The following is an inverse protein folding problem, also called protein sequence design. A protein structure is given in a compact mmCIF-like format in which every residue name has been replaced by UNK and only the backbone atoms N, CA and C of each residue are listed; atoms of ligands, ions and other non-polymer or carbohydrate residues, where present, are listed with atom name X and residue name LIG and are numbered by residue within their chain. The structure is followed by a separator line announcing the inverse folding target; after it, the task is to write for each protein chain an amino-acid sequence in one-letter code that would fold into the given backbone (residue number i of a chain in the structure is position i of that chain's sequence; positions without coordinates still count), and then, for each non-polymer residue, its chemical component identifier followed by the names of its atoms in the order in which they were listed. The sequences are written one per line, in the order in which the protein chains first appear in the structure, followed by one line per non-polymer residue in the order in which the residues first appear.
data_IF_566953315997
#
_entry.id   IF_566953315997
#
_cell.length_a   1.000
_cell.length_b   1.000
_cell.length_c   1.000
_cell.angle_alpha   90.00
_cell.angle_beta   90.00
_cell.angle_gamma   90.00
#
_symmetry.space_group_name_H-M   'P 1'
#
loop_
_entity.id
_entity.type
_entity.pdbx_description
1 polymer ?
#
# COMPACT_ATOMS: atom_id res chain seq x y z
N UNK A 1 -2.82 22.73 -5.66
CA UNK A 1 -2.50 22.14 -4.83
C UNK A 1 -2.90 20.67 -5.37
N UNK A 2 -2.24 19.74 -4.58
CA UNK A 2 -2.78 18.26 -4.57
C UNK A 2 -3.44 17.44 -3.97
N UNK A 3 -4.26 16.44 -4.89
CA UNK A 3 -4.95 15.62 -4.41
C UNK A 3 -4.78 15.32 -2.87
N UNK A 4 -4.04 14.89 -1.91
CA UNK A 4 -3.84 15.03 -0.61
C UNK A 4 -3.71 15.87 0.39
N UNK A 5 -3.35 17.18 -0.68
CA UNK A 5 -4.08 18.62 -0.02
C UNK A 5 -5.05 18.55 0.44
N UNK A 6 -5.89 18.62 -0.68
CA UNK A 6 -7.43 19.06 -0.89
C UNK A 6 -8.01 18.04 0.42
N UNK A 7 -7.71 16.23 0.17
CA UNK A 7 -7.86 15.73 1.15
C UNK A 7 -7.87 16.31 2.30
N UNK A 8 -6.77 16.86 3.35
CA UNK A 8 -6.61 17.32 4.41
C UNK A 8 -7.58 18.59 4.88
N UNK A 9 -7.56 19.05 4.01
CA UNK A 9 -8.94 21.16 3.98
C UNK A 9 -9.92 20.38 4.12
N UNK A 10 -10.22 18.99 3.16
CA UNK A 10 -12.35 18.72 2.92
C UNK A 10 -12.47 18.09 3.69
N UNK A 11 -12.95 17.43 4.71
CA UNK A 11 -13.23 16.84 5.71
C UNK A 11 -14.08 15.79 5.01
N UNK A 12 -15.28 16.55 4.25
CA UNK A 12 -16.12 15.40 3.54
C UNK A 12 -15.54 14.87 2.55
N UNK A 13 -14.75 15.12 1.71
CA UNK A 13 -13.95 14.71 0.48
C UNK A 13 -13.27 13.40 0.92
N UNK A 14 -12.09 14.02 2.20
CA UNK A 14 -11.41 12.89 2.88
C UNK A 14 -12.60 11.67 3.48
N UNK A 15 -13.32 11.88 3.75
CA UNK A 15 -14.62 10.59 3.98
C UNK A 15 -14.64 9.84 3.44
N UNK A 16 -15.33 10.62 1.78
CA UNK A 16 -15.61 10.02 0.74
C UNK A 16 -14.30 8.90 -0.41
N UNK A 17 -13.55 9.68 -0.17
CA UNK A 17 -11.76 9.02 -0.55
C UNK A 17 -11.69 7.92 0.27
N UNK A 18 -11.62 7.92 1.51
CA UNK A 18 -11.56 7.02 2.58
C UNK A 18 -13.03 5.46 3.00
N UNK A 19 -14.21 5.87 2.60
CA UNK A 19 -15.27 5.13 2.36
C UNK A 19 -14.81 4.15 0.90
N UNK A 20 -14.36 4.94 -0.28
CA UNK A 20 -14.05 4.37 -1.51
C UNK A 20 -13.05 3.25 -1.58
N UNK A 21 -11.98 4.01 -0.75
CA UNK A 21 -10.73 2.73 -0.55
C UNK A 21 -10.87 1.82 0.43
N UNK A 22 -11.82 2.08 1.34
CA UNK A 22 -12.27 1.02 1.84
C UNK A 22 -13.17 -0.08 1.63
N UNK A 23 -13.72 0.25 0.42
CA UNK A 23 -14.65 -0.89 -0.14
C UNK A 23 -14.20 -2.08 -0.64
N UNK A 24 -13.35 -1.87 -1.95
CA UNK A 24 -12.35 -2.71 -2.47
C UNK A 24 -11.35 -3.52 -1.27
N UNK A 25 -10.77 -2.65 -0.34
CA UNK A 25 -10.01 -3.31 1.03
C UNK A 25 -11.02 -4.72 1.72
N UNK A 26 -12.07 -4.60 1.38
CA UNK A 26 -12.82 -5.78 2.17
C UNK A 26 -12.50 -7.52 1.87
N UNK A 27 -11.85 -6.84 -0.32
CA UNK A 27 -11.70 -7.98 -0.79
C UNK A 27 -9.78 -8.66 0.02
N UNK A 28 -9.37 -7.92 0.44
CA UNK A 28 -7.62 -8.59 1.45
C UNK A 28 -8.62 -9.60 2.11
N UNK A 29 -9.76 -10.08 2.57
CA UNK A 29 -9.88 -11.45 3.27
C UNK A 29 -10.12 -12.17 2.46
N UNK A 30 -9.89 -12.37 0.67
CA UNK A 30 -9.72 -13.48 -0.03
C UNK A 30 -8.11 -13.68 -0.18
N UNK A 31 -7.41 -12.63 -0.23
CA UNK A 31 -6.03 -12.48 -0.26
C UNK A 31 -5.10 -13.61 0.91
N UNK A 32 -5.80 -12.95 2.67
CA UNK A 32 -5.02 -13.75 3.07
C UNK A 32 -5.67 -14.94 3.59
N UNK A 33 -6.68 -15.09 2.94
CA UNK A 33 -7.45 -16.86 2.93
C UNK A 33 -6.41 -17.49 1.63
N UNK A 34 -6.21 -16.42 0.55
CA UNK A 34 -5.36 -17.97 -0.34
C UNK A 34 -4.16 -17.79 -0.62
N UNK A 35 -3.22 -16.57 -0.43
CA UNK A 35 -2.21 -16.53 -0.32
C UNK A 35 -1.58 -16.39 1.19
N UNK A 36 -2.01 -17.39 1.97
CA UNK A 36 -1.76 -17.01 3.59
C UNK A 36 -0.44 -17.19 3.89
N UNK A 37 0.66 -17.93 3.03
CA UNK A 37 2.01 -18.28 3.41
C UNK A 37 2.78 -16.94 2.84
N UNK A 38 2.65 -15.83 1.90
CA UNK A 38 2.73 -15.09 2.13
C UNK A 38 3.25 -14.02 3.51
N UNK A 39 2.26 -14.55 4.54
CA UNK A 39 2.44 -13.55 5.98
C UNK A 39 2.63 -14.33 7.25
N UNK A 40 2.93 -15.50 6.55
CA UNK A 40 3.70 -16.97 7.34
C UNK A 40 5.09 -16.34 8.01
N UNK A 41 5.39 -16.41 9.43
CA UNK A 41 6.73 -16.84 9.85
C UNK A 41 6.69 -14.83 10.02
N UNK A 42 5.96 -13.93 10.29
CA UNK A 42 6.17 -12.35 10.27
C UNK A 42 5.66 -12.08 11.63
N UNK A 43 6.58 -11.61 12.55
CA UNK A 43 6.53 -11.25 13.90
C UNK A 43 5.47 -9.68 13.70
N UNK A 44 5.81 -8.87 12.59
CA UNK A 44 5.37 -7.29 12.90
C UNK A 44 5.42 -7.03 11.11
N UNK A 45 3.90 -6.55 10.87
CA UNK A 45 4.04 -5.67 9.26
C UNK A 45 3.29 -4.33 9.55
N UNK A 46 4.15 -3.47 9.05
CA UNK A 46 3.55 -2.03 8.60
C UNK A 46 2.78 -2.04 7.46
N UNK A 47 1.35 -1.79 7.18
CA UNK A 47 0.45 -1.31 6.02
C UNK A 47 0.29 -0.04 5.93
N UNK A 48 1.33 0.63 4.35
CA UNK A 48 1.87 2.53 4.38
C UNK A 48 0.57 2.58 3.51
N UNK A 49 0.08 3.50 3.81
CA UNK A 49 -0.76 4.01 3.07
C UNK A 49 -2.11 3.35 3.35
N UNK A 50 -2.06 2.58 4.56
CA UNK A 50 -3.33 1.85 4.95
C UNK A 50 -4.65 2.15 5.24
N UNK A 51 -4.60 3.90 5.01
CA UNK A 51 -5.92 4.58 5.87
C UNK A 51 -6.88 4.49 7.01
N UNK A 52 -7.70 3.88 6.69
CA UNK A 52 -8.66 3.93 8.13
C UNK A 52 -8.25 2.53 8.76
N UNK A 53 -7.61 1.77 8.25
CA UNK A 53 -6.65 0.29 8.56
C UNK A 53 -7.49 -1.10 7.92
N UNK A 54 -8.46 -0.89 6.80
CA UNK A 54 -9.58 -1.95 6.71
C UNK A 54 -8.62 -3.31 6.35
N UNK A 55 -7.48 -3.13 5.78
CA UNK A 55 -6.43 -3.86 5.37
C UNK A 55 -5.73 -4.55 6.54
N UNK A 56 -4.81 -3.69 7.18
CA UNK A 56 -4.07 -3.78 8.60
C UNK A 56 -5.21 -4.55 9.22
N UNK A 57 -6.65 -4.92 9.69
CA UNK A 57 -7.39 -4.88 10.87
C UNK A 57 -7.86 -6.62 10.68
N UNK A 58 -8.14 -6.72 8.74
CA UNK A 58 -8.22 -8.37 8.41
C UNK A 58 -6.96 -8.93 8.35
N UNK A 59 -5.51 -8.28 8.71
CA UNK A 59 -5.12 -9.24 8.24
C UNK A 59 -4.10 -9.20 9.90
N UNK A 60 -4.72 -8.18 10.82
CA UNK A 60 -4.27 -8.56 12.55
C UNK A 60 -5.23 -9.89 12.69
N UNK A 61 -6.64 -9.60 12.42
CA UNK A 61 -7.70 -11.22 12.96
C UNK A 61 -7.13 -12.51 12.54
N UNK A 62 -6.47 -12.55 11.28
CA UNK A 62 -6.30 -13.47 10.99
C UNK A 62 -4.87 -14.37 11.39
N UNK A 63 -3.88 -13.17 11.81
CA UNK A 63 -2.82 -13.55 12.54
C UNK A 63 -2.81 -12.95 13.99
N UNK A 64 -3.41 -13.34 14.74
CA UNK A 64 -3.49 -13.02 16.09
C UNK A 64 -2.19 -12.50 16.89
N UNK A 65 -0.90 -13.21 16.71
CA UNK A 65 0.77 -13.25 16.97
C UNK A 65 0.99 -11.98 15.93
N UNK A 66 0.89 -11.53 15.10
CA UNK A 66 1.58 -10.70 14.38
C UNK A 66 1.33 -9.52 14.58
N UNK A 67 2.00 -8.28 14.93
CA UNK A 67 1.53 -6.58 15.17
C UNK A 67 1.56 -6.33 14.02
N UNK A 68 0.31 -5.25 13.78
CA UNK A 68 -0.13 -4.79 12.46
C UNK A 68 -0.13 -3.34 12.89
N UNK A 69 0.93 -2.48 12.59
CA UNK A 69 0.70 -1.02 11.99
C UNK A 69 0.16 -0.59 10.93
N UNK A 70 -0.92 0.82 10.96
CA UNK A 70 -1.41 1.59 9.82
C UNK A 70 -0.41 2.75 10.10
N UNK A 71 -0.09 2.72 9.06
CA UNK A 71 1.40 3.96 8.67
C UNK A 71 0.43 4.67 7.54
N UNK A 72 -0.04 6.20 7.77
CA UNK A 72 -0.54 6.83 7.01
C UNK A 72 -0.33 8.50 7.41
N UNK A 73 -0.84 9.68 6.73
CA UNK A 73 -0.88 10.83 6.81
C UNK A 73 -1.40 10.99 8.33
N UNK A 74 -0.71 11.95 9.18
CA UNK A 74 -1.63 12.05 10.06
C UNK A 74 -2.78 12.32 10.73
N UNK A 75 -3.65 13.53 9.59
CA UNK A 75 -5.10 14.00 9.39
C UNK A 75 -6.11 12.47 9.17
N UNK A 76 -5.47 11.49 8.43
CA UNK A 76 -6.00 10.05 8.37
C UNK A 76 -6.15 9.31 9.94
N UNK A 77 -5.33 9.16 10.03
CA UNK A 77 -5.32 7.95 11.62
C UNK A 77 -5.66 8.90 12.99
N UNK A 78 -5.62 10.38 13.17
CA UNK A 78 -5.70 11.27 14.22
C UNK A 78 -6.82 10.77 15.05
N UNK A 79 -8.25 10.26 14.75
CA UNK A 79 -8.87 9.68 15.47
C UNK A 79 -9.08 7.80 15.43
N UNK A 80 -8.29 7.35 14.85
CA UNK A 80 -8.51 5.96 15.30
C UNK A 80 -7.73 5.76 16.24
N UNK A 81 -8.44 4.21 16.91
CA UNK A 81 -8.01 3.41 18.08
C UNK A 81 -7.33 2.32 17.93
N UNK A 82 -6.20 2.32 18.11
CA UNK A 82 -5.27 0.95 18.45
C UNK A 82 -6.12 0.42 19.16
N UNK A 83 -5.91 -0.99 19.18
CA UNK A 83 -6.06 -2.68 19.40
C UNK A 83 -5.14 -2.97 20.03
N UNK A 84 -5.20 -4.66 20.49
CA UNK A 84 -4.38 -5.37 21.25
C UNK A 84 -3.02 -5.17 19.95
N UNK A 85 -2.95 -5.67 18.70
CA UNK A 85 -2.37 -6.18 18.07
C UNK A 85 -1.99 -5.49 16.67
N UNK A 86 -2.84 -3.83 16.84
CA UNK A 86 -3.00 -3.17 15.60
C UNK A 86 -2.91 -1.60 16.30
N UNK A 87 -1.93 -1.11 15.61
CA UNK A 87 -1.07 0.17 15.98
C UNK A 87 -1.46 1.33 14.63
N UNK A 88 -2.24 2.73 15.11
CA UNK A 88 -1.96 3.91 14.07
C UNK A 88 -0.78 4.36 14.10
N UNK A 89 -0.25 4.75 13.46
CA UNK A 89 1.04 5.76 13.78
C UNK A 89 0.85 6.58 12.06
N UNK A 90 0.93 8.03 12.82
CA UNK A 90 0.62 8.96 11.60
C UNK A 90 2.04 9.72 11.22
N UNK A 91 2.44 9.88 10.11
CA UNK A 91 3.82 10.37 9.30
C UNK A 91 3.46 10.59 7.96
N UNK A 92 4.94 10.73 7.36
CA UNK A 92 5.04 10.43 6.03
C UNK A 92 6.23 9.64 5.58
N UNK A 93 5.66 8.85 4.70
CA UNK A 93 6.41 7.86 4.01
C UNK A 93 7.73 7.95 3.33
N UNK A 94 7.63 9.36 2.84
CA UNK A 94 9.25 9.96 1.87
C UNK A 94 10.28 10.19 3.08
N UNK A 95 9.87 10.71 4.39
CA UNK A 95 10.85 10.90 5.72
C UNK A 95 10.91 9.27 6.01
N UNK A 96 10.05 8.68 6.36
CA UNK A 96 10.38 7.90 7.25
C UNK A 96 8.71 6.27 7.40
N UNK A 97 9.41 5.25 7.74
CA UNK A 97 8.85 4.13 7.63
C UNK A 97 8.61 3.56 8.82
N UNK A 98 7.86 3.51 9.73
CA UNK A 98 8.24 2.63 11.01
C UNK A 98 8.82 1.05 10.32
N UNK A 99 9.67 0.46 11.26
CA UNK A 99 10.29 -0.52 11.31
C UNK A 99 9.59 -1.77 11.79
N UNK A 100 9.55 -2.69 10.70
CA UNK A 100 8.57 -4.40 10.66
C UNK A 100 9.30 -5.15 9.89
N UNK A 101 8.70 -6.54 10.17
CA UNK A 101 9.29 -7.49 9.43
C UNK A 101 8.70 -7.52 8.01
N UNK A 102 7.62 -6.96 7.64
CA UNK A 102 6.87 -6.75 6.61
C UNK A 102 6.52 -5.55 6.67
N UNK A 103 6.82 -4.88 5.05
CA UNK A 103 6.00 -3.31 4.96
C UNK A 103 4.66 -3.94 3.61
N UNK A 104 3.44 -3.60 3.76
CA UNK A 104 2.79 -3.87 2.37
C UNK A 104 2.20 -2.72 2.11
N UNK A 105 2.21 -2.17 0.41
CA UNK A 105 1.25 -1.43 0.00
C UNK A 105 0.35 -1.86 -0.80
N UNK A 106 -1.08 -1.28 -0.31
CA UNK A 106 -1.99 -1.58 -1.31
C UNK A 106 -2.48 -0.23 -1.88
N UNK A 107 -2.73 -0.09 -3.34
CA UNK A 107 -2.92 1.26 -4.00
C UNK A 107 -1.94 2.20 -4.01
N UNK A 108 -0.87 2.30 -3.55
CA UNK A 108 0.01 3.33 -3.68
C UNK A 108 1.03 3.31 -4.55
N UNK A 109 2.08 3.14 -5.01
CA UNK A 109 2.77 2.87 -6.20
C UNK A 109 2.37 3.46 -7.36
N UNK A 110 0.58 3.38 -7.70
CA UNK A 110 0.25 4.32 -8.89
C UNK A 110 -0.23 5.65 -8.38
N UNK A 111 0.04 6.10 -7.56
CA UNK A 111 0.05 7.85 -7.55
C UNK A 111 1.46 8.17 -7.66
N UNK A 112 2.60 7.56 -7.56
CA UNK A 112 3.68 8.57 -7.25
C UNK A 112 4.99 8.43 -8.78
N UNK A 113 5.52 8.53 -8.85
CA UNK A 113 6.23 8.90 -10.21
C UNK A 113 7.44 7.68 -10.03
N UNK A 114 8.09 7.24 -10.76
CA UNK A 114 9.21 6.30 -10.35
C UNK A 114 10.43 6.56 -9.51
N UNK A 115 10.79 8.11 -9.82
CA UNK A 115 11.97 8.74 -8.53
C UNK A 115 11.59 8.52 -7.02
N UNK A 116 9.89 8.71 -7.32
CA UNK A 116 9.12 9.07 -5.68
C UNK A 116 9.08 7.08 -5.59
N UNK A 117 8.72 6.23 -5.89
CA UNK A 117 9.02 5.21 -5.60
C UNK A 117 10.11 3.95 -5.04
N UNK A 118 10.93 4.84 -6.19
CA UNK A 118 12.43 4.02 -5.78
C UNK A 118 12.77 5.13 -4.35
N UNK A 119 12.37 5.95 -3.75
CA UNK A 119 12.54 6.83 -2.41
C UNK A 119 12.03 6.46 -1.71
N UNK A 120 10.57 5.77 -2.03
CA UNK A 120 9.73 5.12 -1.04
C UNK A 120 10.43 2.94 -0.89
N UNK A 121 10.80 2.67 -1.70
CA UNK A 121 11.27 1.24 -1.65
C UNK A 121 12.72 1.88 -1.26
N UNK A 122 13.66 2.97 -0.77
CA UNK A 122 15.14 3.08 0.05
C UNK A 122 14.44 3.21 1.58
N UNK A 123 13.28 3.41 1.43
CA UNK A 123 12.62 4.12 2.69
C UNK A 123 12.16 2.48 3.28
N UNK A 124 11.90 1.43 2.67
CA UNK A 124 11.46 0.38 3.05
C UNK A 124 12.45 -0.18 3.86
N UNK A 125 13.90 -0.30 2.30
CA UNK A 125 14.70 -0.90 2.91
C UNK A 125 15.16 -0.50 4.54
N UNK A 126 15.38 0.24 4.59
CA UNK A 126 15.77 0.78 5.79
C UNK A 126 15.12 0.82 7.20
N UNK A 127 13.71 0.78 7.00
CA UNK A 127 12.32 0.43 7.47
C UNK A 127 12.74 -1.46 8.00
N UNK A 128 13.08 -2.47 7.50
CA UNK A 128 12.85 -3.52 7.26
C UNK A 128 13.79 -4.46 8.21
N UNK A 129 13.55 -4.17 9.62
CA UNK A 129 14.05 -5.22 10.97
C UNK A 129 14.35 -6.50 10.68
N UNK A 130 15.58 -6.72 9.59
CA UNK A 130 15.18 -8.32 10.17
C UNK A 130 16.64 -8.65 10.48
N UNK A 131 16.46 -9.36 12.00
CA UNK A 131 17.81 -10.23 12.76
C UNK A 131 18.04 -10.94 12.06
N UNK A 132 18.24 -11.84 10.98
CA UNK A 132 18.71 -12.46 10.60
C UNK A 132 17.72 -13.41 9.60
N UNK A 133 16.74 -12.86 9.81
CA UNK A 133 15.55 -13.49 8.70
C UNK A 133 15.92 -12.58 7.33
N UNK A 134 15.02 -12.79 6.21
CA UNK A 134 14.79 -12.17 4.95
C UNK A 134 13.66 -11.45 5.39
N UNK A 135 13.18 -10.13 5.98
CA UNK A 135 12.19 -9.09 5.99
C UNK A 135 12.12 -8.72 4.27
N UNK A 136 10.30 -8.42 3.84
CA UNK A 136 9.78 -8.54 2.39
C UNK A 136 8.80 -7.24 2.22
N UNK A 137 8.58 -6.94 1.02
CA UNK A 137 7.92 -5.26 0.60
C UNK A 137 6.89 -6.28 -0.44
N UNK A 138 5.32 -5.97 0.18
CA UNK A 138 4.26 -6.96 -0.35
C UNK A 138 3.66 -5.41 -1.27
N UNK A 139 3.22 -5.67 -2.47
CA UNK A 139 2.87 -4.42 -3.37
C UNK A 139 1.49 -5.33 -3.76
N UNK A 140 0.62 -4.42 -3.56
CA UNK A 140 -0.74 -4.95 -4.17
C UNK A 140 -1.29 -4.10 -5.26
N UNK A 141 -1.27 -3.71 -6.39
CA UNK A 141 -1.23 -2.78 -6.76
C UNK A 141 -1.79 -3.16 -8.11
N UNK A 142 -2.08 -2.30 -9.55
CA UNK A 142 -2.52 -2.65 -11.07
C UNK A 142 -1.33 -2.91 -11.94
N UNK A 143 -1.38 -4.08 -12.27
CA UNK A 143 -0.23 -4.51 -13.66
C UNK A 143 -0.63 -4.75 -14.47
N UNK A 144 -0.63 -3.73 -15.72
CA UNK A 144 -0.94 -4.18 -17.22
C UNK A 144 0.05 -5.12 -17.55
N UNK A 145 -0.50 -6.23 -18.16
CA UNK A 145 0.36 -6.99 -18.73
C UNK A 145 -0.09 -7.20 -20.26
N UNK A 146 -0.26 -6.78 -21.56
CA UNK A 146 -0.89 -6.80 -22.36
C UNK A 146 -1.10 -8.25 -23.01
N UNK A 147 0.05 -8.92 -22.93
CA UNK A 147 0.64 -10.24 -23.18
C UNK A 147 0.12 -11.44 -22.65
N UNK A 148 -0.04 -11.01 -21.67
CA UNK A 148 -1.10 -12.55 -20.58
C UNK A 148 -2.55 -11.79 -20.07
N UNK A 149 -2.94 -10.59 -20.04
CA UNK A 149 -4.21 -9.98 -19.03
C UNK A 149 -5.03 -10.59 -20.60
N UNK A 150 -6.53 -10.87 -19.98
CA UNK A 150 -7.59 -10.90 -20.82
C UNK A 150 -7.81 -9.78 -21.42
N UNK A 151 -8.65 -9.42 -22.66
CA UNK A 151 -8.87 -8.18 -23.22
C UNK A 151 -9.68 -7.45 -22.14
N UNK A 152 -10.60 -7.79 -21.73
CA UNK A 152 -11.63 -6.66 -21.04
C UNK A 152 -11.17 -6.36 -19.60
N UNK A 153 -10.07 -7.45 -19.07
CA UNK A 153 -9.26 -7.06 -18.13
C UNK A 153 -8.23 -6.10 -18.23
N UNK A 154 -7.50 -5.97 -19.64
CA UNK A 154 -6.81 -5.18 -20.00
C UNK A 154 -7.26 -4.01 -20.55
N UNK A 155 -8.60 -3.68 -20.80
CA UNK A 155 -9.37 -2.02 -21.10
C UNK A 155 -9.84 -1.78 -19.83
N UNK A 156 -10.02 -2.18 -18.72
CA UNK A 156 -10.59 -1.49 -17.51
C UNK A 156 -9.11 -1.43 -16.26
N UNK A 157 -8.06 -1.82 -16.69
CA UNK A 157 -6.66 -1.66 -16.75
C UNK A 157 -6.38 -0.12 -17.00
N UNK A 158 -6.36 -0.25 -18.26
CA UNK A 158 -6.25 1.29 -19.00
C UNK A 158 -6.91 2.55 -18.59
N UNK A 159 -8.54 1.84 -18.42
CA UNK A 159 -8.96 3.12 -17.85
C UNK A 159 -8.29 3.37 -16.53
N UNK A 160 -8.30 2.37 -15.75
CA UNK A 160 -7.84 3.26 -14.22
C UNK A 160 -6.62 3.75 -15.07
N UNK A 161 -5.23 3.38 -15.34
CA UNK A 161 -4.26 4.29 -15.84
C UNK A 161 -4.72 5.75 -16.60
N UNK A 162 -5.63 5.72 -16.97
CA UNK A 162 -6.32 7.14 -17.62
C UNK A 162 -6.67 8.10 -16.51
N UNK A 163 -7.51 7.06 -15.78
CA UNK A 163 -8.58 7.67 -14.61
C UNK A 163 -6.89 8.28 -13.19
N UNK A 164 -5.73 7.46 -13.18
CA UNK A 164 -4.77 7.95 -12.74
C UNK A 164 -3.82 9.12 -13.16
N UNK A 165 -4.14 9.39 -14.52
CA UNK A 165 -3.82 10.74 -15.73
C UNK A 165 -4.62 11.85 -14.92
N UNK A 166 -5.31 11.41 -14.47
CA UNK A 166 -6.03 13.31 -14.25
C UNK A 166 -6.23 13.32 -12.19
N UNK A 167 -5.77 12.62 -11.78
CA UNK A 167 -5.43 12.38 -10.25
C UNK A 167 -3.75 12.70 -10.03
N UNK A 168 -3.01 12.29 -10.54
CA UNK A 168 -1.70 12.40 -10.34
C UNK A 168 -0.85 13.03 -11.63
N UNK A 169 0.42 13.58 -11.77
CA UNK A 169 1.27 13.62 -12.51
C UNK A 169 1.97 12.57 -13.23
N UNK A 170 1.08 11.49 -14.14
CA UNK A 170 1.24 10.46 -14.93
C UNK A 170 1.49 10.51 -15.88
N UNK A 171 3.17 9.63 -16.40
CA UNK A 171 3.23 9.24 -17.63
C UNK A 171 3.37 8.12 -18.01
N UNK A 172 2.59 7.68 -19.15
CA UNK A 172 2.35 5.99 -19.63
C UNK A 172 3.39 5.15 -19.59
N UNK A 173 4.79 5.42 -19.57
CA UNK A 173 6.30 4.67 -19.94
C UNK A 173 6.75 3.62 -18.87
N UNK A 174 5.71 3.70 -17.75
CA UNK A 174 6.35 3.93 -16.51
C UNK A 174 5.75 2.57 -15.76
N UNK A 175 4.66 1.54 -15.67
CA UNK A 175 4.53 0.32 -15.00
C UNK A 175 5.41 -1.22 -15.49
N UNK A 176 5.79 -1.30 -16.70
CA UNK A 176 6.96 -2.25 -17.26
C UNK A 176 8.54 -1.83 -16.69
N UNK A 177 8.66 -0.62 -16.06
CA UNK A 177 10.08 -0.68 -15.66
C UNK A 177 10.13 -1.04 -13.99
N UNK A 178 8.99 -0.66 -13.43
CA UNK A 178 9.06 -1.04 -11.87
C UNK A 178 8.47 -2.38 -11.95
N UNK A 179 8.04 -3.13 -12.96
CA UNK A 179 7.82 -4.76 -12.64
C UNK A 179 9.32 -5.04 -12.66
N UNK A 180 10.06 -4.48 -13.94
CA UNK A 180 11.62 -5.45 -14.44
C UNK A 180 12.30 -4.65 -12.92
N UNK A 181 12.00 -3.10 -12.28
CA UNK A 181 13.03 -3.30 -11.14
C UNK A 181 12.60 -4.51 -10.02
N UNK A 182 11.14 -4.43 -9.97
CA UNK A 182 11.16 -5.42 -8.26
C UNK A 182 10.76 -7.12 -8.76
N UNK A 183 11.23 -7.33 -10.17
CA UNK A 183 11.94 -9.03 -10.74
C UNK A 183 12.85 -9.01 -10.91
N UNK A 184 13.78 -8.09 -10.95
CA UNK A 184 15.03 -8.01 -11.13
C UNK A 184 16.21 -7.60 -9.89
N UNK A 185 15.45 -8.47 -9.30
CA UNK A 185 15.93 -9.04 -7.62
C UNK A 185 16.50 -7.13 -6.99
N UNK A 186 16.15 -6.23 -7.35
CA UNK A 186 16.55 -5.23 -5.79
C UNK A 186 15.90 -5.69 -4.54
N UNK A 187 15.28 -7.03 -4.34
CA UNK A 187 15.44 -7.73 -3.19
C UNK A 187 15.28 -8.98 -3.33
#
# INVERSE_FOLDING_TARGET
MGLWDYCNQSPEYNNIFNEGMASDSRLMSLVVKDYKPIFEGLGSLVDVGGGTGTVAKIISEAFPHMKCTVFDLPHVVANLKDSQNLKYVGGDMFQSIPSADAILFKWIFHDWSDEECVNILKRCKEAITSKGKEGKVIIIDVMINQEKDEHDVTKTKLLFDALMMVFGHWKREKQERMGKAILGGWF
#
